data_IF_529619741746
#
_entry.id   IF_529619741746
#
_cell.length_a   1.000
_cell.length_b   1.000
_cell.length_c   1.000
_cell.angle_alpha   90.00
_cell.angle_beta   90.00
_cell.angle_gamma   90.00
#
_symmetry.space_group_name_H-M   'P 1'
#
loop_
_entity.id
_entity.type
_entity.pdbx_description
1 polymer ?
#
# COMPACT_ATOMS: atom_id res chain seq x y z
N UNK A 1 32.37 -24.50 -19.25
CA UNK A 1 32.05 -22.79 -18.15
C UNK A 1 30.35 -22.36 -18.03
N UNK A 2 30.47 -23.52 -16.93
CA UNK A 2 29.14 -23.89 -16.47
C UNK A 2 28.77 -23.36 -14.72
N UNK A 3 29.65 -23.43 -14.45
CA UNK A 3 30.32 -23.66 -12.77
C UNK A 3 29.64 -22.43 -11.94
N UNK A 4 30.40 -21.60 -12.68
CA UNK A 4 30.23 -19.88 -12.00
C UNK A 4 28.34 -18.94 -12.17
N UNK A 5 27.67 -19.72 -13.01
CA UNK A 5 26.77 -19.58 -13.06
C UNK A 5 25.43 -19.85 -12.06
N UNK A 6 25.42 -21.24 -11.53
CA UNK A 6 25.10 -21.46 -10.90
C UNK A 6 25.71 -21.73 -9.22
N UNK A 7 26.97 -20.81 -9.04
CA UNK A 7 26.85 -20.21 -7.74
C UNK A 7 26.22 -18.55 -7.26
N UNK A 8 25.94 -18.25 -8.64
CA UNK A 8 25.55 -16.92 -8.18
C UNK A 8 23.94 -16.56 -8.04
N UNK A 9 23.29 -17.45 -8.48
CA UNK A 9 22.21 -18.00 -8.44
C UNK A 9 21.70 -18.61 -6.68
N UNK A 10 22.36 -19.27 -6.47
CA UNK A 10 22.09 -20.07 -4.98
C UNK A 10 22.50 -18.45 -4.08
N UNK A 11 24.04 -17.93 -4.43
CA UNK A 11 23.84 -16.61 -3.45
C UNK A 11 22.98 -15.67 -3.46
N UNK A 12 21.96 -15.41 -4.55
CA UNK A 12 21.02 -14.50 -4.74
C UNK A 12 19.81 -15.03 -3.80
N UNK A 13 19.66 -16.60 -4.04
CA UNK A 13 18.33 -16.82 -3.39
C UNK A 13 18.52 -17.00 -1.76
N UNK A 14 20.01 -16.82 -0.91
CA UNK A 14 20.49 -16.97 0.33
C UNK A 14 20.03 -15.84 0.48
N UNK A 15 20.34 -14.12 0.04
CA UNK A 15 20.32 -13.58 0.50
C UNK A 15 18.55 -12.74 0.16
N UNK A 16 17.20 -13.08 -0.42
CA UNK A 16 16.07 -12.77 -0.41
C UNK A 16 16.02 -13.48 0.88
N UNK A 17 16.15 -15.07 0.99
CA UNK A 17 15.69 -15.50 2.35
C UNK A 17 16.11 -15.23 3.66
N UNK A 18 17.41 -14.65 3.64
CA UNK A 18 17.95 -13.91 5.03
C UNK A 18 17.11 -12.39 4.89
N UNK A 19 16.48 -11.93 3.92
CA UNK A 19 15.70 -10.55 4.22
C UNK A 19 14.37 -11.02 4.66
N UNK A 20 13.71 -11.76 4.24
CA UNK A 20 12.82 -12.71 4.49
C UNK A 20 12.65 -13.22 5.59
N UNK A 21 13.37 -13.43 6.32
CA UNK A 21 13.94 -13.81 8.18
C UNK A 21 13.66 -12.30 8.97
N UNK A 22 14.23 -11.62 8.41
CA UNK A 22 14.84 -10.40 9.38
C UNK A 22 13.16 -10.05 9.33
N UNK A 23 12.51 -10.21 8.48
CA UNK A 23 11.05 -9.30 8.29
C UNK A 23 10.22 -10.36 9.53
N UNK A 24 10.41 -11.57 9.15
CA UNK A 24 9.69 -12.76 10.03
C UNK A 24 9.70 -12.14 11.58
N UNK A 25 11.04 -12.19 12.24
CA UNK A 25 11.71 -11.71 13.47
C UNK A 25 11.07 -10.77 13.99
N UNK A 26 11.09 -9.86 13.24
CA UNK A 26 10.36 -8.30 13.84
C UNK A 26 8.47 -8.63 13.76
N UNK A 27 8.35 -9.47 13.18
CA UNK A 27 6.79 -9.90 13.27
C UNK A 27 6.48 -9.85 13.99
N UNK A 28 7.36 -11.03 14.90
CA UNK A 28 6.83 -11.78 16.48
C UNK A 28 6.40 -10.66 17.63
N UNK A 29 6.91 -9.42 17.66
CA UNK A 29 6.89 -9.01 19.03
C UNK A 29 5.88 -8.07 18.71
N UNK A 30 4.84 -8.11 17.85
CA UNK A 30 3.77 -6.90 17.60
C UNK A 30 2.51 -7.31 18.71
N UNK A 31 2.59 -6.43 20.18
CA UNK A 31 1.09 -6.10 21.02
C UNK A 31 -0.12 -5.30 20.39
N UNK A 32 -0.55 -5.09 19.39
CA UNK A 32 -1.19 -4.37 18.74
C UNK A 32 -2.13 -5.19 18.69
N UNK A 33 -3.67 -5.03 19.37
CA UNK A 33 -4.90 -5.46 18.95
C UNK A 33 -5.67 -5.77 18.02
N UNK A 34 -5.30 -4.26 17.19
CA UNK A 34 -6.30 -3.91 16.19
C UNK A 34 -5.03 -4.05 14.84
N UNK A 35 -3.88 -4.95 15.22
CA UNK A 35 -3.24 -5.30 14.02
C UNK A 35 -3.63 -6.31 12.80
N UNK A 36 -3.49 -6.10 11.56
CA UNK A 36 -4.27 -7.09 10.67
C UNK A 36 -3.51 -8.58 10.47
N UNK A 37 -2.05 -8.08 11.15
CA UNK A 37 -0.85 -9.29 10.69
C UNK A 37 -0.96 -10.27 11.96
N UNK A 38 -0.25 -9.34 12.89
CA UNK A 38 -0.71 -10.37 14.31
C UNK A 38 -1.50 -10.09 15.19
N UNK A 39 -2.96 -9.50 15.14
CA UNK A 39 -3.90 -9.08 15.90
C UNK A 39 -4.91 -9.89 15.19
N UNK A 40 -6.09 -9.79 15.96
CA UNK A 40 -7.40 -10.34 15.87
C UNK A 40 -7.95 -9.45 14.47
N UNK A 41 -8.26 -8.24 13.67
CA UNK A 41 -8.30 -7.24 13.28
C UNK A 41 -8.93 -8.23 11.28
N UNK A 42 -10.16 -8.54 11.33
CA UNK A 42 -10.09 -8.82 9.95
C UNK A 42 -10.71 -8.15 8.65
N UNK A 43 -9.49 -8.17 7.69
CA UNK A 43 -9.74 -7.26 6.66
C UNK A 43 -10.89 -8.02 5.71
N UNK A 44 -12.05 -7.06 4.73
CA UNK A 44 -12.83 -7.30 4.22
C UNK A 44 -13.28 -6.64 3.55
N UNK A 45 -14.28 -6.67 2.17
CA UNK A 45 -14.29 -5.42 1.80
C UNK A 45 -13.38 -4.89 0.76
N UNK A 46 -13.68 -3.76 0.25
CA UNK A 46 -13.01 -2.88 -0.56
C UNK A 46 -12.01 -2.36 -0.21
N UNK A 47 -10.97 -2.29 -1.24
CA UNK A 47 -9.84 -1.96 -1.25
C UNK A 47 -9.51 -0.76 -1.82
N UNK A 48 -8.95 0.32 -1.16
CA UNK A 48 -8.40 1.87 -2.36
C UNK A 48 -7.15 2.30 -2.21
N UNK A 49 -6.58 2.76 -2.82
CA UNK A 49 -5.58 3.10 -3.18
C UNK A 49 -5.11 4.26 -3.02
N UNK A 50 -4.15 5.02 -2.76
CA UNK A 50 -4.08 6.74 -2.31
C UNK A 50 -2.71 6.87 -1.88
N UNK A 51 -1.99 8.15 -1.53
CA UNK A 51 -1.33 8.88 -1.26
C UNK A 51 -1.46 9.46 0.38
N UNK A 52 -0.38 8.84 0.84
CA UNK A 52 -0.43 9.16 2.26
C UNK A 52 -0.21 10.78 2.61
N UNK A 53 -0.95 11.47 2.93
CA UNK A 53 -0.99 12.64 3.16
C UNK A 53 -0.67 13.44 4.20
N UNK A 54 -1.24 12.71 5.50
CA UNK A 54 -0.56 12.64 6.73
C UNK A 54 -0.24 11.63 7.74
N UNK A 55 0.76 11.45 8.40
CA UNK A 55 0.56 10.33 9.60
C UNK A 55 0.68 10.77 10.84
N UNK A 56 0.16 9.89 11.59
CA UNK A 56 0.14 9.94 12.81
C UNK A 56 0.68 8.96 13.84
N UNK A 57 1.16 8.99 15.08
CA UNK A 57 1.37 7.20 15.99
C UNK A 57 0.10 6.23 15.97
N UNK A 58 -0.60 5.72 14.84
CA UNK A 58 -1.54 4.49 14.56
C UNK A 58 -2.28 4.81 13.54
N UNK A 59 -2.30 5.90 13.23
CA UNK A 59 -3.62 6.13 11.94
C UNK A 59 -2.57 7.02 10.95
N UNK A 60 -3.34 6.78 9.55
CA UNK A 60 -2.64 7.36 8.35
C UNK A 60 -4.16 8.04 7.81
N UNK A 61 -3.68 9.42 7.21
CA UNK A 61 -4.89 9.91 6.44
C UNK A 61 -4.06 9.66 4.71
N UNK A 62 -4.86 9.25 4.04
CA UNK A 62 -4.89 9.08 2.20
C UNK A 62 -5.54 10.27 2.00
N UNK A 63 -5.24 10.45 0.57
CA UNK A 63 -6.22 11.23 -0.36
C UNK A 63 -5.79 10.31 -1.44
N UNK A 64 -7.00 9.92 -2.07
CA UNK A 64 -7.67 9.65 -3.01
C UNK A 64 -7.78 10.65 -4.79
N UNK A 65 -7.97 11.03 -5.81
CA UNK A 65 -8.51 11.61 -6.66
C UNK A 65 -9.52 10.09 -7.68
N UNK A 66 -10.72 11.05 -7.76
CA UNK A 66 -11.79 10.21 -8.83
C UNK A 66 -12.11 11.15 -9.26
N UNK A 67 -12.63 10.72 -10.89
CA UNK A 67 -13.37 11.60 -11.79
C UNK A 67 -15.12 11.34 -11.68
N UNK A 68 -15.83 12.20 -11.61
CA UNK A 68 -16.94 12.49 -11.11
C UNK A 68 -17.60 13.50 -12.66
N UNK A 69 -18.50 12.76 -13.42
CA UNK A 69 -19.39 13.58 -14.20
C UNK A 69 -20.19 14.74 -13.47
N UNK A 70 -20.82 15.48 -14.32
CA UNK A 70 -21.25 16.96 -13.87
C UNK A 70 -22.16 17.23 -15.10
N UNK A 71 -23.45 16.33 -14.70
CA UNK A 71 -24.61 16.92 -15.31
C UNK A 71 -24.84 18.32 -15.97
N UNK A 72 -24.96 19.18 -15.25
CA UNK A 72 -25.44 20.80 -15.48
C UNK A 72 -24.50 20.96 -16.69
N UNK A 73 -22.87 20.32 -16.42
CA UNK A 73 -21.91 21.25 -17.34
C UNK A 73 -21.32 20.14 -18.06
N UNK A 74 -21.94 19.21 -18.50
CA UNK A 74 -21.36 17.93 -19.31
C UNK A 74 -19.72 17.65 -19.49
N UNK A 75 -19.18 17.78 -18.50
CA UNK A 75 -18.20 17.58 -18.47
C UNK A 75 -17.19 16.76 -16.90
N UNK A 76 -16.22 16.56 -16.87
CA UNK A 76 -15.66 15.37 -16.01
C UNK A 76 -15.14 16.60 -14.66
N UNK A 77 -15.12 16.55 -13.42
CA UNK A 77 -14.37 16.91 -12.38
C UNK A 77 -13.18 15.97 -11.82
N UNK A 78 -12.24 16.61 -10.91
CA UNK A 78 -11.75 15.56 -10.46
C UNK A 78 -11.89 16.22 -9.04
N UNK A 79 -12.66 15.33 -7.95
CA UNK A 79 -12.73 14.94 -6.60
C UNK A 79 -11.94 14.66 -5.97
N UNK A 80 -11.73 15.26 -5.05
CA UNK A 80 -10.50 14.23 -3.85
C UNK A 80 -10.75 13.68 -2.67
N UNK A 81 -11.48 12.49 -2.42
CA UNK A 81 -11.85 11.89 -0.90
C UNK A 81 -10.54 11.74 -0.13
N UNK A 82 -10.53 12.10 1.31
CA UNK A 82 -9.63 11.82 2.36
C UNK A 82 -10.13 10.76 3.10
N UNK A 83 -9.45 9.72 3.37
CA UNK A 83 -9.28 8.48 4.31
C UNK A 83 -8.67 8.30 5.72
N UNK A 84 -9.29 8.01 6.45
CA UNK A 84 -8.67 7.23 7.62
C UNK A 84 -8.35 5.79 7.87
N UNK A 85 -6.88 5.54 7.59
CA UNK A 85 -6.76 4.38 8.21
C UNK A 85 -6.08 4.00 9.47
N UNK A 86 -6.06 2.75 9.67
CA UNK A 86 -5.38 2.66 11.20
C UNK A 86 -4.13 1.94 10.46
N UNK A 87 -3.08 2.39 11.21
CA UNK A 87 -1.68 2.06 10.79
C UNK A 87 -1.06 1.01 12.07
N UNK A 88 -0.98 -0.35 11.33
CA UNK A 88 -0.19 -0.99 12.88
C UNK A 88 1.11 -0.64 13.42
N UNK A 89 1.23 -1.10 14.21
CA UNK A 89 2.56 -0.23 14.67
C UNK A 89 3.77 -1.06 14.28
N UNK A 90 3.65 -2.30 14.16
CA UNK A 90 4.93 -3.43 13.39
C UNK A 90 4.94 -2.51 12.22
N UNK A 91 4.09 -1.89 10.99
CA UNK A 91 4.13 -1.20 10.01
C UNK A 91 4.48 0.17 10.09
N UNK A 92 4.85 0.79 11.11
CA UNK A 92 4.81 2.18 11.22
C UNK A 92 5.87 3.11 10.62
N UNK A 93 7.12 2.00 10.80
CA UNK A 93 8.01 2.69 10.34
C UNK A 93 8.17 2.58 8.62
N UNK A 94 7.51 1.57 7.95
CA UNK A 94 7.62 1.26 6.53
C UNK A 94 6.71 2.12 5.88
N UNK A 95 5.88 3.20 6.68
CA UNK A 95 5.35 4.31 6.01
C UNK A 95 5.60 5.90 5.68
N UNK A 96 5.97 6.67 4.79
CA UNK A 96 6.16 7.81 4.81
C UNK A 96 5.47 8.70 4.21
N UNK A 97 5.34 10.07 4.59
CA UNK A 97 4.38 10.95 3.95
C UNK A 97 4.62 11.09 2.31
N UNK A 98 3.83 11.08 1.41
CA UNK A 98 3.77 11.24 0.00
C UNK A 98 4.00 9.58 -0.79
N UNK A 99 4.02 8.76 0.32
CA UNK A 99 3.92 7.01 -0.41
C UNK A 99 2.17 6.85 -0.90
N UNK A 100 2.88 5.69 -2.16
CA UNK A 100 1.45 5.06 -2.71
C UNK A 100 0.98 4.05 -1.27
N UNK A 101 -0.05 3.76 -1.17
CA UNK A 101 -0.45 2.83 -0.30
C UNK A 101 -1.90 2.12 -0.64
N UNK A 102 -1.70 0.73 -0.49
CA UNK A 102 -3.15 0.22 -0.56
C UNK A 102 -3.68 -0.06 1.35
N UNK A 103 -4.91 0.40 1.20
CA UNK A 103 -5.72 -0.22 2.10
C UNK A 103 -6.77 -0.52 1.80
N UNK A 104 -7.33 -1.06 3.11
CA UNK A 104 -8.94 -1.94 3.06
C UNK A 104 -9.42 -1.89 3.84
N UNK A 105 -11.33 -1.82 3.75
CA UNK A 105 -12.03 -1.78 4.64
C UNK A 105 -12.01 -2.94 5.81
N UNK A 106 -12.22 -2.40 6.99
CA UNK A 106 -12.34 -3.67 8.17
C UNK A 106 -13.31 -3.28 8.85
N UNK A 107 -13.68 -3.70 10.30
CA UNK A 107 -15.07 -3.60 11.35
C UNK A 107 -14.45 -2.33 11.23
N UNK A 108 -15.14 -1.28 11.86
CA UNK A 108 -15.54 0.56 12.57
C UNK A 108 -14.36 0.01 13.57
N UNK A 109 -13.21 0.92 13.74
CA UNK A 109 -12.33 1.23 14.67
C UNK A 109 -12.42 2.55 15.54
N UNK A 110 -13.02 3.28 15.32
CA UNK A 110 -13.73 4.72 15.85
C UNK A 110 -14.82 5.04 15.05
N UNK A 111 -14.88 6.05 15.44
CA UNK A 111 -15.89 7.08 14.53
C UNK A 111 -15.60 7.42 12.66
N UNK A 112 -14.41 7.36 12.56
CA UNK A 112 -13.60 8.13 11.51
C UNK A 112 -12.68 6.94 10.59
N UNK A 113 -12.65 5.61 11.57
CA UNK A 113 -11.71 4.96 10.66
C UNK A 113 -12.37 3.82 11.06
N UNK A 114 -12.10 2.77 9.79
CA UNK A 114 -12.98 1.96 8.85
C UNK A 114 -12.28 1.49 7.61
N UNK A 115 -11.43 1.91 7.92
CA UNK A 115 -9.76 1.02 7.08
C UNK A 115 -8.61 0.49 7.41
N UNK A 116 -7.92 0.06 6.95
CA UNK A 116 -6.21 -0.73 7.96
C UNK A 116 -5.45 -0.75 6.54
N UNK A 117 -4.44 -0.33 6.83
CA UNK A 117 -3.16 -0.48 6.13
C UNK A 117 -2.60 -1.79 5.65
N UNK A 118 -2.69 -2.29 4.43
CA UNK A 118 -2.08 -3.56 4.16
C UNK A 118 -0.36 -3.54 3.65
N UNK A 119 -0.56 -2.96 2.70
CA UNK A 119 1.41 -2.26 2.48
C UNK A 119 1.56 -1.15 1.42
N UNK A 120 2.38 -0.63 1.22
CA UNK A 120 3.06 0.55 0.48
C UNK A 120 3.09 -0.59 -0.88
N UNK A 121 2.45 0.61 -1.73
CA UNK A 121 2.92 0.39 -2.98
C UNK A 121 4.47 1.08 -3.75
N UNK A 122 5.18 0.24 -3.79
CA UNK A 122 6.80 0.95 -4.15
C UNK A 122 6.69 2.17 -5.19
N UNK A 123 6.77 2.99 -5.53
CA UNK A 123 7.17 3.95 -6.91
C UNK A 123 7.45 3.46 -8.37
N UNK A 124 8.27 2.37 -8.59
CA UNK A 124 8.77 1.53 -9.54
C UNK A 124 7.34 1.03 -10.14
N UNK A 125 6.14 0.72 -9.33
CA UNK A 125 5.11 0.31 -10.02
C UNK A 125 3.81 1.00 -10.78
N UNK A 126 4.78 2.47 -10.17
CA UNK A 126 3.45 3.72 -10.85
C UNK A 126 4.17 4.22 -12.19
N UNK A 127 5.58 3.66 -12.52
CA UNK A 127 6.14 3.79 -13.83
C UNK A 127 5.99 2.88 -14.79
N UNK A 128 5.63 1.86 -14.44
CA UNK A 128 4.99 0.61 -14.99
C UNK A 128 3.17 1.04 -15.88
N UNK A 129 2.08 1.58 -15.00
CA UNK A 129 1.42 2.16 -15.13
C UNK A 129 1.31 2.88 -16.29
N UNK A 130 1.92 4.23 -16.00
CA UNK A 130 2.07 4.97 -16.74
C UNK A 130 2.69 5.11 -18.32
N UNK A 131 3.70 3.92 -18.37
CA UNK A 131 3.96 3.51 -19.56
C UNK A 131 3.06 2.60 -20.24
N UNK A 132 1.91 2.10 -20.18
CA UNK A 132 1.26 1.59 -21.13
C UNK A 132 0.30 2.35 -21.20
N UNK A 133 -0.36 3.50 -20.49
CA UNK A 133 -1.24 4.38 -21.15
C UNK A 133 -0.77 5.23 -22.19
N UNK A 134 0.87 5.35 -22.05
CA UNK A 134 1.23 6.66 -23.25
C UNK A 134 1.53 5.54 -24.75
N UNK A 135 1.37 3.68 -24.49
CA UNK A 135 1.99 3.54 -25.78
C UNK A 135 0.29 3.25 -26.20
N UNK A 136 -0.39 3.22 -25.76
CA UNK A 136 -1.82 3.13 -26.29
C UNK A 136 -2.27 4.51 -27.13
N UNK A 137 -1.76 6.01 -26.85
CA UNK A 137 -1.98 6.79 -27.80
C UNK A 137 -1.30 7.21 -29.18
N UNK A 138 -0.12 6.44 -29.40
CA UNK A 138 0.58 6.64 -30.36
C UNK A 138 0.47 5.40 -31.72
N UNK A 139 -0.85 4.80 -31.54
CA UNK A 139 -1.42 3.66 -32.85
C UNK A 139 -2.69 4.42 -33.22
N UNK A 140 -2.82 5.56 -33.30
CA UNK A 140 -4.20 5.83 -34.44
C UNK A 140 -4.32 6.92 -35.24
#
# INVERSE_FOLDING_TARGET
MTKKKTESAIAHRHREARKGAKVAETLKECKDIDCNIHGKLKTHGRIFEGTVTKKFKKRIVIELERTVYVRKYERYTKSRTKLHARLPICLEASVNIGDLVQIQECRPLSKIIHFVFIKSISHEHRETLNKEDKSGEEKK
#
